data_IF_518483946062
#
_entry.id   IF_518483946062
#
_cell.length_a   1.000
_cell.length_b   1.000
_cell.length_c   1.000
_cell.angle_alpha   90.00
_cell.angle_beta   90.00
_cell.angle_gamma   90.00
#
_symmetry.space_group_name_H-M   'P 1'
#
loop_
_entity.id
_entity.type
_entity.pdbx_description
1 polymer ?
#
# COMPACT_ATOMS: atom_id res chain seq x y z
N UNK A 1 -7.59 -1.39 7.13
CA UNK A 1 -8.34 -0.81 6.32
C UNK A 1 -8.19 -0.54 5.00
N UNK A 2 -9.11 -1.25 3.73
CA UNK A 2 -9.29 -0.71 3.02
C UNK A 2 -9.72 0.38 2.15
N UNK A 3 -8.96 1.09 1.50
CA UNK A 3 -9.11 2.75 0.79
C UNK A 3 -10.13 2.66 -0.42
N UNK A 4 -11.13 3.01 -0.37
CA UNK A 4 -12.05 2.81 -1.41
C UNK A 4 -11.22 4.27 -2.60
N UNK A 5 -11.38 3.17 -4.25
CA UNK A 5 -10.94 4.19 -5.28
C UNK A 5 -11.40 5.45 -5.31
N UNK A 6 -12.83 5.37 -4.85
CA UNK A 6 -13.91 7.03 -5.02
C UNK A 6 -12.71 8.18 -4.22
N UNK A 7 -11.47 7.88 -3.25
CA UNK A 7 -10.36 8.66 -2.42
C UNK A 7 -9.39 9.14 -3.74
N UNK A 8 -9.62 8.85 -4.54
CA UNK A 8 -8.45 9.32 -5.79
C UNK A 8 -9.27 11.15 -6.42
N UNK A 9 -8.03 11.51 -6.57
CA UNK A 9 -8.51 13.03 -6.70
C UNK A 9 -8.24 12.91 -8.34
N UNK A 10 -9.16 11.58 -8.82
CA UNK A 10 -9.40 12.10 -10.28
C UNK A 10 -10.36 12.26 -10.99
N UNK A 11 -10.98 11.99 -12.60
CA UNK A 11 -11.97 12.61 -12.95
C UNK A 11 -12.81 11.43 -12.46
N UNK A 12 -14.29 11.52 -12.25
CA UNK A 12 -15.30 10.43 -12.00
C UNK A 12 -15.48 9.72 -13.01
N UNK A 13 -14.70 10.04 -14.35
CA UNK A 13 -15.28 9.13 -15.19
C UNK A 13 -14.78 8.18 -15.38
N UNK A 14 -13.17 8.26 -14.88
CA UNK A 14 -12.17 6.89 -14.83
C UNK A 14 -12.32 6.28 -13.12
N UNK A 15 -12.88 6.69 -12.33
CA UNK A 15 -13.27 6.15 -10.91
C UNK A 15 -14.79 4.89 -11.41
N UNK A 16 -15.55 5.64 -12.36
CA UNK A 16 -16.70 5.00 -12.71
C UNK A 16 -16.11 3.16 -13.49
N UNK A 17 -14.77 3.77 -14.54
CA UNK A 17 -14.34 2.67 -15.35
C UNK A 17 -13.61 2.08 -13.95
N UNK A 18 -13.27 2.27 -13.32
CA UNK A 18 -12.10 1.32 -12.36
C UNK A 18 -13.57 0.25 -11.59
N UNK A 19 -14.29 1.17 -11.16
CA UNK A 19 -16.01 0.12 -10.21
C UNK A 19 -16.08 -0.87 -11.38
N UNK A 20 -16.49 -0.58 -12.94
CA UNK A 20 -17.12 -1.63 -13.91
C UNK A 20 -15.84 -2.43 -14.26
N UNK A 21 -14.68 -1.94 -14.49
CA UNK A 21 -13.95 -3.14 -14.10
C UNK A 21 -13.25 -3.75 -12.57
N UNK A 22 -14.45 -4.12 -12.03
CA UNK A 22 -14.23 -4.60 -10.47
C UNK A 22 -12.91 -4.17 -9.58
N UNK A 23 -12.36 -3.13 -9.91
CA UNK A 23 -11.48 -2.62 -9.24
C UNK A 23 -11.80 -1.32 -8.11
N UNK A 24 -12.67 -1.82 -6.72
CA UNK A 24 -12.91 -1.19 -6.06
C UNK A 24 -11.95 -0.52 -4.50
N UNK A 25 -10.89 -1.12 -4.29
CA UNK A 25 -9.96 -0.90 -3.96
C UNK A 25 -8.80 -0.46 -4.22
N UNK A 26 -8.06 0.63 -3.45
CA UNK A 26 -6.66 1.19 -3.99
C UNK A 26 -5.84 0.00 -4.13
N UNK A 27 -5.89 -1.16 -3.45
CA UNK A 27 -5.17 -1.92 -2.65
C UNK A 27 -4.53 -2.84 -4.33
N UNK A 28 -5.89 -3.05 -4.90
CA UNK A 28 -6.34 -4.02 -6.77
C UNK A 28 -5.26 -2.69 -7.63
N UNK A 29 -5.48 -1.38 -6.94
CA UNK A 29 -4.97 -1.03 -8.22
C UNK A 29 -3.30 -1.18 -8.47
N UNK A 30 -2.85 -1.50 -6.95
CA UNK A 30 -1.65 -1.31 -7.03
C UNK A 30 -1.04 -3.04 -7.23
N UNK A 31 -1.67 -3.94 -6.72
CA UNK A 31 -1.46 -4.83 -7.37
C UNK A 31 -1.78 -5.32 -8.70
N UNK A 32 -2.55 -4.98 -9.45
CA UNK A 32 -2.64 -5.28 -11.26
C UNK A 32 -1.94 -4.40 -11.63
N UNK A 33 -1.31 -5.17 -12.94
CA UNK A 33 -0.13 -4.98 -13.72
C UNK A 33 -0.89 -3.21 -14.61
N UNK A 34 0.16 -2.85 -14.98
CA UNK A 34 -0.53 -1.27 -16.17
C UNK A 34 -1.02 -1.57 -17.12
N UNK A 35 -0.30 -3.18 -17.64
CA UNK A 35 -1.18 -3.26 -18.73
C UNK A 35 -2.71 -4.36 -18.60
N UNK A 36 -2.70 -4.86 -17.47
CA UNK A 36 -4.25 -5.61 -16.89
C UNK A 36 -5.08 -4.46 -16.84
N UNK A 37 -4.57 -3.02 -15.90
CA UNK A 37 -5.57 -2.40 -15.50
C UNK A 37 -6.04 -1.48 -16.96
N UNK A 38 -5.40 -1.53 -18.11
CA UNK A 38 -5.43 -0.62 -19.52
C UNK A 38 -6.10 -1.44 -20.05
N UNK A 39 -6.23 -3.16 -20.16
CA UNK A 39 -7.19 -3.50 -20.68
C UNK A 39 -8.24 -4.16 -20.33
N UNK A 40 -8.43 -3.72 -18.95
CA UNK A 40 -9.86 -3.96 -18.22
C UNK A 40 -10.26 -2.64 -18.34
N UNK A 41 -9.91 -1.15 -18.29
CA UNK A 41 -10.44 0.07 -18.11
C UNK A 41 -10.40 0.71 -19.31
N UNK A 42 -9.84 0.64 -20.15
CA UNK A 42 -9.68 1.13 -21.94
C UNK A 42 -8.96 2.76 -21.19
N UNK A 43 -8.27 2.37 -20.30
CA UNK A 43 -7.77 3.93 -20.04
C UNK A 43 -6.30 4.13 -20.23
N UNK A 44 -6.12 4.86 -21.10
CA UNK A 44 -4.32 5.34 -21.66
C UNK A 44 -3.19 4.88 -19.96
N UNK A 45 -2.13 4.84 -20.63
CA UNK A 45 -1.08 4.04 -19.89
C UNK A 45 -0.56 5.35 -18.78
N UNK A 46 -0.36 6.62 -19.74
CA UNK A 46 -0.05 7.82 -18.65
C UNK A 46 -1.13 7.82 -17.55
N UNK A 47 -2.38 8.04 -18.29
CA UNK A 47 -3.47 8.21 -16.97
C UNK A 47 -3.76 6.86 -15.54
N UNK A 48 -3.39 6.16 -15.95
CA UNK A 48 -3.15 4.86 -15.40
C UNK A 48 -1.87 5.09 -14.66
N UNK A 49 -0.26 4.94 -14.70
CA UNK A 49 0.08 5.51 -13.98
C UNK A 49 0.16 6.82 -13.30
N UNK A 50 -0.81 7.74 -13.47
CA UNK A 50 -1.06 9.05 -12.58
C UNK A 50 -2.32 8.70 -11.53
N UNK A 51 -2.80 7.48 -12.21
CA UNK A 51 -3.83 6.75 -10.95
C UNK A 51 -3.04 5.94 -9.83
N UNK A 52 -2.30 4.74 -10.37
CA UNK A 52 -1.87 4.04 -9.41
C UNK A 52 -0.14 5.33 -8.35
N UNK A 53 0.41 6.34 -9.31
CA UNK A 53 1.07 7.63 -8.47
C UNK A 53 0.21 7.84 -7.11
N UNK A 54 -1.41 8.34 -7.66
CA UNK A 54 -1.96 8.95 -6.50
C UNK A 54 -2.82 7.49 -5.54
N UNK A 55 -3.04 6.59 -5.78
CA UNK A 55 -3.28 5.33 -5.30
C UNK A 55 -2.12 4.95 -4.21
N UNK A 56 -0.56 5.03 -4.77
CA UNK A 56 0.63 5.09 -4.04
C UNK A 56 0.68 5.68 -2.16
N UNK A 57 0.40 7.40 -2.80
CA UNK A 57 0.96 8.17 -2.14
C UNK A 57 -0.38 8.06 -1.43
N UNK A 58 -1.83 7.79 -1.03
CA UNK A 58 -2.74 7.26 -0.50
C UNK A 58 -2.76 6.52 0.68
N UNK A 59 -2.41 5.12 -0.09
CA UNK A 59 -1.72 3.97 0.47
C UNK A 59 -0.83 4.37 1.48
N UNK A 60 0.58 4.46 0.83
CA UNK A 60 1.73 4.94 1.55
C UNK A 60 2.08 6.22 1.35
N UNK A 61 1.66 6.67 2.18
CA UNK A 61 2.30 8.63 2.12
C UNK A 61 3.29 8.02 2.48
N UNK A 62 4.46 8.55 1.19
CA UNK A 62 5.44 9.15 1.26
C UNK A 62 5.89 9.90 2.13
N UNK A 63 6.22 9.42 3.99
CA UNK A 63 6.51 10.72 4.40
C UNK A 63 8.11 10.55 4.62
N UNK A 64 8.42 11.17 4.17
CA UNK A 64 10.13 11.90 4.80
C UNK A 64 10.15 11.92 5.89
N UNK A 65 10.14 10.40 6.30
CA UNK A 65 10.35 10.57 8.63
C UNK A 65 11.90 10.61 8.98
N UNK A 66 12.07 11.20 9.80
CA UNK A 66 13.40 11.77 10.38
C UNK A 66 14.16 10.12 10.87
N UNK A 67 15.24 9.90 11.28
CA UNK A 67 15.80 8.66 11.69
C UNK A 67 14.90 8.56 13.22
N UNK A 68 14.97 9.98 14.12
CA UNK A 68 14.54 9.89 15.22
C UNK A 68 13.07 9.47 15.54
N UNK A 69 11.61 9.36 14.17
CA UNK A 69 10.63 9.27 14.28
C UNK A 69 10.52 7.91 13.88
N UNK A 70 11.58 7.35 12.94
CA UNK A 70 11.98 5.41 12.62
C UNK A 70 12.31 4.83 13.86
N UNK A 71 13.30 5.33 14.76
CA UNK A 71 13.10 4.68 16.05
C UNK A 71 11.99 5.13 16.97
N UNK A 72 11.06 5.88 16.78
CA UNK A 72 10.14 6.05 17.89
C UNK A 72 8.75 4.88 17.39
N UNK A 73 9.25 4.57 16.09
CA UNK A 73 7.97 3.42 15.54
C UNK A 73 7.93 2.23 16.54
N UNK A 74 7.31 1.79 17.30
CA UNK A 74 7.10 0.67 17.82
C UNK A 74 7.21 -0.82 16.88
N UNK A 75 8.04 -1.75 16.79
CA UNK A 75 8.42 -2.59 16.88
C UNK A 75 7.72 -3.60 17.27
N UNK A 76 6.54 -4.38 17.41
CA UNK A 76 6.74 -5.58 17.99
C UNK A 76 7.44 -6.77 17.87
N UNK A 77 8.07 -7.63 18.59
CA UNK A 77 8.63 -8.60 19.50
C UNK A 77 7.89 -9.59 19.42
N UNK A 78 7.56 -10.60 18.41
CA UNK A 78 7.49 -12.01 18.92
C UNK A 78 8.13 -12.63 19.91
N UNK A 79 8.01 -13.24 21.13
CA UNK A 79 8.62 -13.99 21.69
C UNK A 79 8.63 -15.70 20.74
N UNK A 80 10.25 -16.11 21.20
CA UNK A 80 9.78 -17.65 20.36
C UNK A 80 9.92 -18.24 21.67
N UNK A 81 9.80 -18.41 22.74
CA UNK A 81 9.81 -19.43 24.02
C UNK A 81 11.01 -19.92 24.17
N UNK A 82 12.25 -19.64 23.52
CA UNK A 82 13.24 -20.00 24.30
C UNK A 82 14.14 -18.78 24.27
N UNK A 83 14.66 -18.42 25.85
CA UNK A 83 14.99 -17.17 26.38
C UNK A 83 16.26 -17.38 25.83
N UNK A 84 17.08 -18.06 25.37
CA UNK A 84 18.35 -18.13 24.99
C UNK A 84 18.68 -17.37 23.04
N UNK A 85 17.68 -17.95 22.46
CA UNK A 85 16.72 -17.23 21.52
C UNK A 85 16.50 -15.91 21.48
N UNK A 86 15.56 -15.48 22.34
CA UNK A 86 14.91 -14.11 22.58
C UNK A 86 15.98 -13.08 23.34
N UNK A 87 16.79 -13.47 24.00
CA UNK A 87 18.13 -13.14 24.45
C UNK A 87 19.01 -12.52 23.53
N UNK A 88 18.78 -13.72 22.30
CA UNK A 88 20.12 -13.54 21.18
C UNK A 88 19.52 -12.46 19.61
N UNK A 89 17.95 -12.52 20.22
CA UNK A 89 17.32 -11.81 19.17
C UNK A 89 17.06 -10.13 20.16
N UNK A 90 17.51 -9.61 20.86
CA UNK A 90 17.51 -8.90 22.02
C UNK A 90 15.91 -8.60 22.09
N UNK A 91 14.80 -9.79 22.65
CA UNK A 91 13.17 -9.71 22.78
C UNK A 91 12.15 -10.32 21.86
N UNK A 92 12.84 -11.22 21.15
CA UNK A 92 12.07 -11.83 19.78
C UNK A 92 12.21 -11.51 18.45
N UNK A 93 11.40 -12.23 17.88
CA UNK A 93 11.41 -12.20 15.96
C UNK A 93 10.83 -10.34 16.35
N UNK A 94 11.36 -9.85 15.25
CA UNK A 94 10.36 -8.57 14.49
C UNK A 94 9.91 -8.81 13.51
N UNK A 95 8.66 -8.13 13.84
CA UNK A 95 7.18 -8.46 13.03
C UNK A 95 7.34 -7.44 11.88
N UNK A 96 7.45 -7.70 10.74
CA UNK A 96 7.33 -6.06 9.85
C UNK A 96 5.81 -6.36 10.34
N UNK A 97 4.95 -4.87 10.18
CA UNK A 97 4.03 -4.10 9.85
C UNK A 97 4.49 -3.88 8.71
N UNK A 98 4.06 -4.46 7.44
CA UNK A 98 3.21 -3.96 6.12
C UNK A 98 2.23 -4.12 6.12
#
# INVERSE_FOLDING_TARGET
>A
MSLPVDGLAIHPELIKKLKNAKISKLEDVLVKGSADLQKATQISAAKIENIKEQACNLLYPIKVISAWDCLKSAYQKLPTGCDSIDRALNGGILSGNN
#
